data_IF_809886392199
#
_entry.id   IF_809886392199
#
_cell.length_a   1.000
_cell.length_b   1.000
_cell.length_c   1.000
_cell.angle_alpha   90.00
_cell.angle_beta   90.00
_cell.angle_gamma   90.00
#
_symmetry.space_group_name_H-M   'P 1'
#
loop_
_entity.id
_entity.type
_entity.pdbx_description
1 polymer ?
#
# COMPACT_ATOMS: atom_id res chain seq x y z
N UNK A 1 3.80 -20.48 7.71
CA UNK A 1 4.28 -18.95 7.53
C UNK A 1 3.18 -17.89 8.17
N UNK A 2 3.57 -17.28 9.15
CA UNK A 2 2.68 -15.51 9.20
C UNK A 2 3.07 -14.87 7.86
N UNK A 3 1.91 -14.88 7.35
CA UNK A 3 1.39 -13.92 6.33
C UNK A 3 1.64 -12.13 6.61
N UNK A 4 2.88 -11.53 5.22
CA UNK A 4 3.50 -10.69 6.14
C UNK A 4 2.84 -9.31 4.80
N UNK A 5 1.90 -8.12 5.32
CA UNK A 5 2.17 -7.00 5.02
C UNK A 5 2.85 -5.62 4.97
N UNK A 6 3.14 -5.61 3.67
CA UNK A 6 3.92 -4.05 3.63
C UNK A 6 3.06 -2.66 3.70
N UNK A 7 3.06 -2.00 4.45
CA UNK A 7 2.49 -0.95 4.73
C UNK A 7 2.94 0.92 4.14
N UNK A 8 2.39 1.12 2.94
CA UNK A 8 3.18 2.60 2.48
C UNK A 8 1.95 3.52 2.97
N UNK A 9 3.07 4.71 3.85
CA UNK A 9 2.03 5.38 4.38
C UNK A 9 2.26 6.81 3.86
N UNK A 10 1.39 7.25 3.21
CA UNK A 10 1.65 9.16 2.27
C UNK A 10 1.39 9.88 3.20
N UNK A 11 1.74 11.36 2.86
CA UNK A 11 1.26 12.52 3.95
C UNK A 11 0.27 13.13 3.29
N UNK A 12 -0.64 12.64 4.35
CA UNK A 12 -2.03 13.40 4.58
C UNK A 12 -2.26 13.38 6.17
N UNK A 13 -3.85 14.45 6.50
CA UNK A 13 -3.99 13.95 7.47
C UNK A 13 -4.72 12.91 8.39
N UNK A 14 -4.79 12.10 7.60
CA UNK A 14 -5.37 10.45 7.62
C UNK A 14 -4.46 9.33 8.09
N UNK A 15 -2.92 9.81 7.99
CA UNK A 15 -1.72 8.96 8.41
C UNK A 15 -2.11 8.05 10.28
N UNK A 16 -2.02 9.14 10.53
CA UNK A 16 -2.78 8.28 12.62
C UNK A 16 -3.46 7.52 12.40
N UNK A 17 -4.82 6.98 10.98
CA UNK A 17 -5.19 5.85 11.09
C UNK A 17 -4.62 4.61 10.64
N UNK A 18 -3.55 4.89 9.86
CA UNK A 18 -2.89 3.70 9.75
C UNK A 18 -2.00 3.10 11.26
N UNK A 19 -1.99 4.02 12.43
CA UNK A 19 -1.48 3.00 13.26
C UNK A 19 -3.01 2.22 13.85
N UNK A 20 -3.97 2.01 14.01
CA UNK A 20 -5.28 2.02 14.43
C UNK A 20 -5.11 -0.03 13.11
N UNK A 21 -4.79 0.38 11.82
CA UNK A 21 -4.63 -0.63 10.82
C UNK A 21 -3.79 -1.74 11.19
N UNK A 22 -2.70 -0.28 11.47
CA UNK A 22 -1.43 -1.49 11.94
C UNK A 22 -1.77 -2.55 13.04
N UNK A 23 -2.54 -1.94 14.34
CA UNK A 23 -2.33 -2.44 15.33
C UNK A 23 -3.51 -3.55 15.49
N UNK A 24 -4.56 -3.22 14.60
CA UNK A 24 -5.79 -4.40 14.11
C UNK A 24 -4.90 -5.48 13.27
N UNK A 25 -4.29 -5.52 12.08
CA UNK A 25 -3.74 -6.51 11.51
C UNK A 25 -2.38 -7.39 12.70
N UNK A 26 -1.60 -6.49 13.64
CA UNK A 26 -0.76 -7.30 14.22
C UNK A 26 -1.58 -8.34 15.12
N UNK A 27 -2.79 -7.85 15.90
CA UNK A 27 -3.92 -8.65 16.66
C UNK A 27 -4.47 -9.92 15.95
N UNK A 28 -4.26 -10.36 14.56
CA UNK A 28 -4.33 -11.10 13.77
C UNK A 28 -2.92 -12.09 13.06
N UNK A 29 -2.12 -11.63 14.02
CA UNK A 29 -0.77 -12.39 13.87
C UNK A 29 -0.21 -12.65 12.35
N UNK A 30 -0.61 -11.13 11.99
CA UNK A 30 -0.05 -10.71 10.62
C UNK A 30 1.15 -9.89 10.54
N UNK A 31 2.38 -10.47 9.97
CA UNK A 31 3.66 -9.55 10.13
C UNK A 31 3.88 -8.09 9.22
N UNK A 32 3.88 -6.90 9.79
CA UNK A 32 3.74 -5.61 9.63
C UNK A 32 4.95 -4.86 9.64
N UNK A 33 5.33 -4.77 8.27
CA UNK A 33 6.53 -3.71 7.92
C UNK A 33 5.87 -1.94 7.56
N UNK A 34 6.46 -1.01 7.86
CA UNK A 34 6.07 0.40 7.33
C UNK A 34 7.36 1.15 6.41
N UNK A 35 6.45 1.57 5.22
CA UNK A 35 7.67 2.46 4.62
C UNK A 35 6.93 3.94 4.57
N UNK A 36 7.67 4.72 5.13
CA UNK A 36 6.69 6.05 4.99
C UNK A 36 7.34 7.04 3.98
N UNK A 37 6.80 7.90 3.48
CA UNK A 37 7.34 9.11 2.43
C UNK A 37 7.67 10.02 3.76
N UNK A 38 8.69 10.74 3.22
CA UNK A 38 9.02 12.18 3.76
C UNK A 38 8.04 13.03 4.22
N UNK A 39 7.15 12.91 3.13
CA UNK A 39 5.50 13.89 3.73
C UNK A 39 5.32 13.25 4.93
N UNK A 40 5.18 11.78 5.18
CA UNK A 40 4.35 11.35 5.78
C UNK A 40 4.80 11.60 7.45
N UNK A 41 6.30 11.58 7.36
CA UNK A 41 6.88 11.72 8.75
C UNK A 41 6.62 13.13 9.50
N UNK A 42 6.47 13.93 8.67
CA UNK A 42 6.01 15.40 9.36
C UNK A 42 4.61 15.38 10.00
N UNK A 43 3.65 14.47 9.75
CA UNK A 43 2.49 13.69 10.14
C UNK A 43 2.36 13.37 11.48
N UNK A 44 3.02 12.01 11.19
CA UNK A 44 3.89 11.35 12.44
C UNK A 44 4.65 10.78 12.58
N UNK A 45 5.64 10.73 13.82
CA UNK A 45 6.78 10.61 14.03
C UNK A 45 7.05 8.93 13.64
N UNK A 46 7.92 8.00 12.90
CA UNK A 46 8.59 7.17 12.65
C UNK A 46 8.26 6.15 13.60
N UNK A 47 8.99 6.77 14.92
CA UNK A 47 9.27 5.94 15.89
C UNK A 47 7.49 4.97 16.42
N UNK A 48 6.51 6.12 16.10
CA UNK A 48 5.09 6.05 15.97
C UNK A 48 4.76 4.63 15.82
N UNK A 49 4.91 4.42 14.80
CA UNK A 49 5.11 3.35 13.95
C UNK A 49 5.64 1.77 14.12
N UNK A 50 7.06 2.20 14.20
CA UNK A 50 7.90 1.37 14.54
C UNK A 50 7.37 0.54 16.31
N UNK A 51 7.29 1.39 16.80
CA UNK A 51 6.75 1.04 18.42
C UNK A 51 5.52 0.05 18.08
N UNK A 52 4.30 0.40 17.57
CA UNK A 52 3.29 -0.23 16.62
C UNK A 52 3.77 -1.41 15.88
N UNK A 53 4.37 -1.69 14.94
CA UNK A 53 4.29 -2.49 13.97
C UNK A 53 5.70 -3.75 15.12
N UNK A 54 6.24 -3.28 15.93
CA UNK A 54 7.18 -3.62 15.99
C UNK A 54 9.12 -4.54 15.20
N UNK A 55 8.58 -3.55 14.01
CA UNK A 55 9.16 -3.47 12.83
C UNK A 55 10.03 -2.27 13.03
N UNK A 56 11.49 -2.18 12.21
CA UNK A 56 11.79 -0.72 11.98
C UNK A 56 11.17 -0.44 10.68
N UNK A 57 10.97 1.40 10.71
CA UNK A 57 10.32 1.64 9.61
C UNK A 57 11.22 2.50 8.79
N UNK A 58 10.76 2.48 7.27
CA UNK A 58 11.95 2.64 6.55
C UNK A 58 11.72 3.97 5.78
N UNK A 59 12.20 5.37 5.84
CA UNK A 59 11.23 6.30 5.82
C UNK A 59 12.67 6.86 4.45
N UNK A 60 13.83 6.21 4.15
CA UNK A 60 14.96 6.73 3.15
C UNK A 60 15.96 5.77 2.59
N UNK A 61 15.52 5.49 1.31
CA UNK A 61 16.49 4.72 0.40
C UNK A 61 17.97 4.32 1.02
N UNK A 62 18.64 5.67 1.40
CA UNK A 62 20.11 6.17 1.74
C UNK A 62 20.54 6.29 2.83
N UNK A 63 19.56 5.83 3.71
CA UNK A 63 19.83 5.63 5.33
C UNK A 63 20.99 4.48 5.75
N UNK A 64 21.46 5.31 6.90
CA UNK A 64 22.61 4.65 7.36
C UNK A 64 22.02 3.86 8.70
N UNK A 65 22.23 2.54 8.94
CA UNK A 65 23.15 1.54 8.37
C UNK A 65 22.65 0.63 7.51
N UNK A 66 23.80 0.51 6.11
CA UNK A 66 23.28 -0.10 5.32
C UNK A 66 23.50 -1.34 5.62
N UNK A 67 22.07 -1.89 5.53
CA UNK A 67 22.33 -3.72 5.61
C UNK A 67 23.18 -3.76 4.01
N UNK A 68 23.39 -5.43 3.94
CA UNK A 68 24.06 -5.98 2.92
C UNK A 68 22.53 -6.34 1.73
N UNK A 69 21.32 -6.29 2.97
CA UNK A 69 20.25 -6.21 1.62
C UNK A 69 19.89 -4.98 1.54
N UNK A 70 19.34 -5.10 -0.13
CA UNK A 70 18.53 -3.93 -0.84
C UNK A 70 17.45 -3.70 -0.44
N UNK A 71 16.89 -2.74 0.72
CA UNK A 71 15.77 -2.72 1.45
C UNK A 71 14.32 -2.57 1.06
N UNK A 72 14.59 -2.21 -0.33
CA UNK A 72 13.35 -2.01 -1.03
C UNK A 72 13.05 -3.26 -2.06
N UNK A 73 14.03 -3.96 -2.41
CA UNK A 73 14.30 -5.71 -2.94
C UNK A 73 13.81 -6.36 -1.70
N UNK A 74 14.51 -5.92 -0.62
CA UNK A 74 14.02 -7.35 0.46
C UNK A 74 12.53 -6.97 0.71
N UNK A 75 12.08 -6.09 1.24
CA UNK A 75 10.69 -6.01 1.44
C UNK A 75 9.59 -5.97 0.29
N UNK A 76 10.06 -6.08 -0.52
CA UNK A 76 9.23 -6.32 -2.19
C UNK A 76 8.93 -7.82 -2.26
N UNK A 77 10.29 -8.21 -1.86
CA UNK A 77 10.07 -9.75 -2.24
C UNK A 77 9.17 -10.65 -0.69
N UNK A 78 9.44 -10.06 0.68
CA UNK A 78 9.06 -9.92 1.48
C UNK A 78 7.33 -10.58 1.86
N UNK A 79 7.02 -9.33 1.02
CA UNK A 79 5.54 -9.01 1.06
C UNK A 79 4.60 -9.76 0.42
N UNK A 80 3.29 -10.53 1.02
CA UNK A 80 2.36 -11.02 0.57
C UNK A 80 1.27 -10.27 0.36
N UNK A 81 1.19 -8.92 0.56
CA UNK A 81 0.13 -7.54 0.22
C UNK A 81 0.80 -6.46 0.32
N UNK A 82 1.14 -5.58 -0.73
CA UNK A 82 1.35 -4.23 -0.34
C UNK A 82 -0.05 -3.13 -0.23
N UNK A 83 -0.30 -2.84 1.09
CA UNK A 83 -1.34 -1.62 1.41
C UNK A 83 -0.89 -0.30 1.39
N UNK A 84 -1.10 0.69 0.52
CA UNK A 84 -1.23 2.09 0.43
C UNK A 84 -2.04 3.03 0.92
N UNK A 85 -2.17 3.15 2.54
CA UNK A 85 -2.77 3.63 3.43
C UNK A 85 -2.13 5.07 4.68
N UNK A 86 -2.58 6.04 4.29
CA UNK A 86 -3.47 6.60 3.26
C UNK A 86 -2.69 6.54 1.71
N UNK A 87 -3.64 6.76 0.91
CA UNK A 87 -2.61 6.92 -0.58
C UNK A 87 -3.41 8.49 -0.85
N UNK A 88 -2.39 9.49 -1.24
CA UNK A 88 -2.66 10.30 -1.69
C UNK A 88 -2.50 10.70 -3.29
N UNK A 89 -3.30 11.83 -3.45
CA UNK A 89 -2.95 11.86 -5.29
C UNK A 89 -1.88 12.42 -5.65
N UNK A 90 -0.46 12.27 -5.19
CA UNK A 90 0.98 12.20 -5.19
C UNK A 90 1.36 10.91 -5.82
N UNK A 91 1.08 9.95 -4.53
CA UNK A 91 1.40 8.91 -5.00
C UNK A 91 0.95 7.54 -5.84
N UNK A 92 -0.41 8.02 -5.85
CA UNK A 92 -1.66 8.07 -6.86
C UNK A 92 -0.38 8.20 -8.43
N UNK A 93 -0.23 9.16 -8.85
CA UNK A 93 0.22 9.58 -9.88
C UNK A 93 1.86 9.41 -10.33
N UNK A 94 2.36 9.18 -9.04
CA UNK A 94 3.35 7.82 -9.22
C UNK A 94 3.50 6.88 -9.63
N UNK A 95 3.03 6.10 -8.92
CA UNK A 95 2.57 4.33 -9.35
C UNK A 95 2.23 4.37 -10.88
N UNK A 96 1.30 5.13 -10.85
CA UNK A 96 0.34 5.18 -12.74
C UNK A 96 1.35 5.57 -13.60
N UNK A 97 2.47 6.49 -13.64
CA UNK A 97 3.39 6.91 -14.47
C UNK A 97 5.04 5.83 -14.40
N UNK A 98 4.78 4.99 -13.26
CA UNK A 98 5.87 4.23 -13.23
C UNK A 98 7.12 5.19 -12.37
N UNK A 99 7.20 6.04 -11.67
CA UNK A 99 8.05 6.79 -11.04
C UNK A 99 8.08 6.17 -9.89
N UNK A 100 10.22 5.73 -9.56
CA UNK A 100 10.20 5.44 -8.57
C UNK A 100 11.42 5.84 -7.54
N UNK A 101 11.07 7.04 -7.11
CA UNK A 101 12.02 8.25 -6.93
C UNK A 101 12.00 8.33 -5.42
N UNK A 102 10.92 7.54 -4.48
CA UNK A 102 11.40 7.33 -3.47
C UNK A 102 11.34 5.98 -2.52
N UNK A 103 11.45 5.74 -1.74
CA UNK A 103 11.44 4.21 -1.05
C UNK A 103 10.40 3.09 -1.50
N UNK A 104 9.07 3.88 -0.99
CA UNK A 104 7.64 3.51 -1.36
C UNK A 104 7.54 3.04 -2.80
N UNK A 105 7.61 4.24 -3.72
CA UNK A 105 7.41 4.15 -5.29
C UNK A 105 8.36 3.02 -5.53
N UNK A 106 9.88 2.66 -5.49
CA UNK A 106 10.76 1.71 -5.55
C UNK A 106 10.38 0.82 -5.16
N UNK A 107 10.04 0.33 -3.88
CA UNK A 107 9.58 -0.92 -3.46
C UNK A 107 7.97 -1.21 -4.50
N UNK A 108 7.50 -0.63 -4.49
CA UNK A 108 5.45 -0.83 -5.52
C UNK A 108 6.16 -1.35 -6.74
N UNK A 109 7.13 -0.96 -7.68
CA UNK A 109 7.80 -1.16 -8.74
C UNK A 109 8.33 -2.28 -8.75
N UNK A 110 9.07 -2.93 -7.17
CA UNK A 110 9.75 -4.16 -7.42
C UNK A 110 9.13 -4.90 -7.09
N UNK A 111 7.56 -4.74 -6.34
CA UNK A 111 7.21 -6.26 -5.87
C UNK A 111 6.25 -6.77 -7.00
N UNK A 112 6.22 -8.47 -6.64
CA UNK A 112 5.25 -8.85 -7.34
C UNK A 112 4.09 -9.33 -6.48
N UNK A 113 3.50 -8.74 -5.48
CA UNK A 113 2.54 -8.89 -4.52
C UNK A 113 1.35 -8.16 -4.79
N UNK A 114 0.37 -8.85 -4.62
CA UNK A 114 -0.79 -7.58 -4.83
C UNK A 114 -0.55 -6.75 -4.15
N UNK A 115 -1.19 -5.26 -4.76
CA UNK A 115 -1.19 -3.63 -4.42
C UNK A 115 -2.66 -3.64 -4.24
N UNK A 116 -2.90 -3.06 -2.57
CA UNK A 116 -4.04 -2.39 -2.62
C UNK A 116 -4.00 -1.30 -2.17
N UNK A 117 -4.70 -0.47 -2.52
CA UNK A 117 -4.57 1.21 -2.08
C UNK A 117 -6.03 1.72 -1.98
N UNK A 118 -5.52 2.30 -0.55
CA UNK A 118 -6.80 3.22 0.13
C UNK A 118 -6.94 4.85 0.08
N UNK A 119 -7.52 5.50 -1.04
CA UNK A 119 -7.37 6.68 -1.46
C UNK A 119 -7.99 7.53 -0.18
N UNK A 120 -6.99 8.89 0.19
CA UNK A 120 -7.35 9.52 1.47
C UNK A 120 -6.76 11.35 0.81
N UNK A 121 -7.87 12.13 0.36
CA UNK A 121 -8.08 13.65 -0.52
C UNK A 121 -8.56 14.09 -0.19
N UNK A 122 -8.94 15.67 -0.11
CA UNK A 122 -9.55 16.63 -0.34
C UNK A 122 -10.72 15.80 -1.74
N UNK A 123 -12.41 16.16 -1.52
CA UNK A 123 -12.96 15.69 -2.17
C UNK A 123 -12.73 16.47 -3.62
N UNK A 124 -12.34 17.40 -4.50
CA UNK A 124 -12.27 17.92 -5.54
C UNK A 124 -11.23 17.48 -6.11
N UNK A 125 -10.03 16.83 -5.27
CA UNK A 125 -8.97 16.12 -6.45
C UNK A 125 -8.97 15.14 -6.05
N UNK A 126 -9.41 14.47 -5.48
CA UNK A 126 -10.71 12.76 -5.83
C UNK A 126 -11.36 12.58 -6.70
N UNK A 127 -12.37 13.97 -7.32
CA UNK A 127 -13.11 14.20 -8.06
C UNK A 127 -12.40 14.46 -9.38
N UNK A 128 -11.05 15.16 -9.48
CA UNK A 128 -10.05 15.65 -11.10
C UNK A 128 -9.75 14.39 -11.76
N UNK A 129 -10.35 14.74 -12.93
CA UNK A 129 -10.47 13.84 -13.95
C UNK A 129 -8.65 13.36 -14.45
N UNK A 130 -8.13 13.64 -13.69
CA UNK A 130 -6.18 13.23 -14.33
C UNK A 130 -6.18 12.17 -12.77
N UNK A 131 -6.61 12.54 -11.41
CA UNK A 131 -6.69 11.80 -10.45
C UNK A 131 -7.80 10.30 -11.03
N UNK A 132 -8.80 10.24 -11.35
CA UNK A 132 -9.91 9.32 -11.64
C UNK A 132 -9.12 8.50 -12.64
N UNK A 133 -8.67 9.63 -13.95
CA UNK A 133 -7.53 8.70 -15.16
C UNK A 133 -6.49 7.92 -14.34
N UNK A 134 -5.97 8.25 -13.58
CA UNK A 134 -4.99 7.28 -12.84
C UNK A 134 -5.30 6.36 -11.98
N UNK A 135 -6.68 6.39 -11.41
CA UNK A 135 -7.03 5.26 -10.41
C UNK A 135 -7.54 3.80 -11.27
N UNK A 136 -8.21 4.25 -12.59
CA UNK A 136 -9.19 3.72 -13.84
C UNK A 136 -7.67 3.10 -14.25
N UNK A 137 -6.60 3.56 -14.89
CA UNK A 137 -5.11 2.69 -15.20
C UNK A 137 -4.65 1.92 -14.28
N UNK A 138 -4.23 2.88 -12.81
CA UNK A 138 -4.08 1.51 -12.10
C UNK A 138 -5.01 0.02 -11.67
N UNK A 139 -6.52 0.25 -11.61
CA UNK A 139 -6.99 -0.67 -11.93
C UNK A 139 -7.28 -1.45 -13.37
N UNK A 140 -6.82 -1.03 -14.27
CA UNK A 140 -6.50 -1.83 -15.54
C UNK A 140 -5.13 -2.69 -15.58
N UNK A 141 -4.06 -2.08 -14.70
CA UNK A 141 -2.88 -2.87 -14.21
C UNK A 141 -3.12 -3.94 -12.97
N UNK A 142 -4.23 -4.53 -12.78
CA UNK A 142 -4.47 -4.95 -11.71
C UNK A 142 -4.40 -4.77 -10.46
N UNK A 143 -3.81 -3.31 -10.45
CA UNK A 143 -4.08 -2.75 -8.54
C UNK A 143 -5.76 -2.72 -7.91
N UNK A 144 -5.85 -2.66 -6.55
CA UNK A 144 -6.51 -3.03 -6.21
C UNK A 144 -7.23 -1.85 -5.14
N UNK A 145 -8.59 -1.11 -5.27
CA UNK A 145 -8.39 -0.56 -4.62
C UNK A 145 -9.42 -0.69 -3.29
N UNK A 146 -9.54 0.94 -2.06
CA UNK A 146 -11.03 0.66 -1.36
C UNK A 146 -10.91 1.85 -1.84
N UNK A 147 -12.46 2.00 -2.11
CA UNK A 147 -13.13 3.44 -2.23
C UNK A 147 -13.39 4.05 -0.40
N UNK A 148 -12.83 5.23 -1.07
CA UNK A 148 -12.51 6.10 0.01
C UNK A 148 -14.18 6.68 0.57
N UNK A 149 -14.38 6.40 1.93
CA UNK A 149 -15.90 6.98 2.54
C UNK A 149 -16.13 8.27 2.32
N UNK A 150 -17.36 8.45 2.65
CA UNK A 150 -17.98 9.62 1.87
C UNK A 150 -18.39 10.67 3.81
N UNK A 151 -18.28 12.27 3.65
CA UNK A 151 -18.11 12.42 4.96
C UNK A 151 -17.37 13.94 5.53
N UNK A 152 -17.85 14.53 6.07
CA UNK A 152 -17.07 15.87 6.99
C UNK A 152 -15.66 15.44 6.38
N UNK A 153 -14.89 16.49 6.01
CA UNK A 153 -13.38 16.26 5.68
C UNK A 153 -12.89 17.17 6.67
N UNK A 154 -11.40 17.00 7.03
CA UNK A 154 -10.33 17.65 7.72
C UNK A 154 -10.47 19.20 7.71
N UNK A 155 -10.84 19.75 6.03
CA UNK A 155 -10.97 21.13 5.54
C UNK A 155 -12.16 21.81 6.13
N UNK A 156 -13.62 21.12 6.28
CA UNK A 156 -14.77 21.30 6.62
C UNK A 156 -15.64 20.78 5.44
N UNK A 157 -15.32 20.58 4.64
CA UNK A 157 -16.25 20.09 2.91
C UNK A 157 -16.69 18.88 3.43
N UNK A 158 -17.76 19.04 3.30
CA UNK A 158 -18.50 17.15 3.03
C UNK A 158 -18.44 16.47 1.35
N UNK A 159 -17.84 15.41 1.48
CA UNK A 159 -18.13 15.25 0.53
C UNK A 159 -16.89 13.76 0.17
N UNK A 160 -16.91 12.69 -0.68
CA UNK A 160 -16.52 11.76 -0.92
C UNK A 160 -14.57 11.67 -1.03
N UNK A 161 -14.19 11.19 -0.35
CA UNK A 161 -12.13 11.04 -0.38
C UNK A 161 -11.51 10.86 1.01
N UNK A 162 -12.60 10.85 2.25
CA UNK A 162 -11.92 10.25 3.25
C UNK A 162 -11.95 9.06 3.07
N UNK A 163 -10.72 8.99 4.34
CA UNK A 163 -9.83 7.16 3.80
C UNK A 163 -11.00 6.65 4.69
N UNK A 164 -10.81 5.32 3.47
CA UNK A 164 -12.11 4.12 4.28
C UNK A 164 -12.11 3.99 5.99
N UNK A 165 -12.80 3.25 6.46
CA UNK A 165 -12.78 2.78 7.50
C UNK A 165 -11.59 1.59 8.21
N UNK A 166 -11.37 1.68 9.53
CA UNK A 166 -10.09 0.97 9.54
C UNK A 166 -10.74 -0.15 9.68
N UNK A 167 -12.17 -0.85 9.82
CA UNK A 167 -12.73 -2.00 9.99
C UNK A 167 -12.59 -2.43 8.62
N UNK A 168 -13.09 -1.68 7.77
CA UNK A 168 -12.94 -2.00 6.23
C UNK A 168 -11.86 -2.06 5.19
N UNK A 169 -10.97 -1.33 5.84
CA UNK A 169 -9.45 -1.75 5.18
C UNK A 169 -9.01 -3.29 5.71
N UNK A 170 -8.55 -3.51 6.75
CA UNK A 170 -8.51 -4.44 7.66
C UNK A 170 -9.13 -5.65 7.11
N UNK A 171 -10.59 -5.64 6.68
CA UNK A 171 -11.31 -6.55 6.06
C UNK A 171 -10.94 -6.78 4.78
N UNK A 172 -10.50 -6.04 3.91
CA UNK A 172 -9.82 -6.03 2.72
C UNK A 172 -8.49 -6.77 2.21
N UNK A 173 -7.86 -6.65 3.20
CA UNK A 173 -6.78 -6.52 3.55
C UNK A 173 -6.52 -8.41 3.46
N UNK A 174 -7.36 -8.99 4.65
CA UNK A 174 -7.22 -10.23 4.77
C UNK A 174 -8.27 -10.99 3.35
N UNK A 175 -9.11 -10.56 2.92
CA UNK A 175 -9.92 -11.04 1.78
C UNK A 175 -8.45 -10.94 0.70
N UNK A 176 -7.69 -9.73 0.28
CA UNK A 176 -6.84 -9.90 -0.52
C UNK A 176 -5.71 -11.07 -0.17
N UNK A 177 -5.35 -11.47 1.50
CA UNK A 177 -4.38 -12.34 1.47
C UNK A 177 -5.47 -13.91 1.66
N UNK A 178 -6.18 -14.18 1.59
CA UNK A 178 -6.71 -15.45 1.25
C UNK A 178 -7.37 -15.96 0.27
N UNK A 179 -7.48 -14.69 -0.93
CA UNK A 179 -7.26 -14.74 -2.28
C UNK A 179 -5.78 -15.78 -2.96
N UNK A 180 -6.08 -16.96 -3.25
CA UNK A 180 -4.81 -18.23 -3.83
C UNK A 180 -4.81 -16.61 -5.11
N UNK A 181 -4.19 -16.43 -5.59
CA UNK A 181 -3.68 -16.13 -6.95
C UNK A 181 -3.94 -17.30 -7.90
N UNK A 182 -4.91 -17.19 -9.00
CA UNK A 182 -4.83 -18.16 -9.95
C UNK A 182 -4.06 -18.67 -10.30
N UNK A 183 -3.20 -20.18 -9.78
CA UNK A 183 -2.27 -20.77 -10.37
C UNK A 183 -2.52 -21.01 -11.66
N UNK A 184 -1.06 -20.11 -12.29
CA UNK A 184 -1.19 -20.37 -14.08
C UNK A 184 -0.98 -22.07 -13.92
N UNK A 185 -2.13 -22.61 -14.02
CA UNK A 185 -2.10 -24.23 -14.66
C UNK A 185 -1.56 -24.24 -16.35
N UNK A 186 -0.34 -23.78 -16.15
CA UNK A 186 0.25 -24.83 -17.10
C UNK A 186 -0.34 -26.05 -17.42
N UNK A 187 -1.15 -26.28 -18.39
CA UNK A 187 -1.63 -27.31 -19.08
C UNK A 187 -0.09 -27.57 -20.04
N UNK A 188 0.10 -28.28 -19.64
CA UNK A 188 1.46 -29.43 -20.09
C UNK A 188 0.43 -29.86 -21.07
N UNK A 189 0.40 -29.47 -22.26
CA UNK A 189 0.05 -29.79 -23.51
C UNK A 189 1.01 -31.16 -23.95
N UNK A 190 0.91 -32.61 -23.67
CA UNK A 190 1.76 -33.35 -23.89
C UNK A 190 1.84 -33.49 -25.68
N UNK A 191 2.75 -32.79 -25.65
CA UNK A 191 3.00 -33.03 -27.24
C UNK A 191 3.69 -34.48 -27.13
N UNK A 192 3.36 -35.42 -27.80
CA UNK A 192 4.09 -36.54 -27.95
C UNK A 192 4.56 -36.47 -29.13
N UNK A 193 6.12 -36.56 -29.37
CA UNK A 193 6.54 -36.69 -30.45
C UNK A 193 6.75 -38.47 -30.53
N UNK A 194 5.65 -39.06 -31.72
CA UNK A 194 5.89 -39.75 -32.61
C UNK A 194 7.63 -40.04 -33.12
N UNK A 195 8.03 -40.77 -32.48
CA UNK A 195 9.26 -41.41 -33.25
C UNK A 195 10.17 -42.53 -32.26
#
# INVERSE_FOLDING_TARGET
MSKCVVIGVTGGIAVYKALDVISALRKKDIEVHVIMTESASKFVNPLTFQSISQNMVVTDMFAEPKAWEIQHISLAQKADLMLVAPATANIIGKISNGIADDMLSTTIMATKAKVLIAPAMNTNMYENKIVQNNISKLKDFGYKFIEPASGRLACGDVGIGKLADVNTIVERVLEELEEKDPEFVIMVTNWGCPW
#
